data_IF_613467540992
#
_entry.id   IF_613467540992
#
_cell.length_a   1.000
_cell.length_b   1.000
_cell.length_c   1.000
_cell.angle_alpha   90.00
_cell.angle_beta   90.00
_cell.angle_gamma   90.00
#
_symmetry.space_group_name_H-M   'P 1'
#
loop_
_entity.id
_entity.type
_entity.pdbx_description
1 polymer ?
#
# COMPACT_ATOMS: atom_id res chain seq x y z
N UNK A 1 13.56 6.13 2.15
CA UNK A 1 13.44 7.43 3.17
C UNK A 1 11.93 7.80 3.47
N UNK A 2 11.70 7.29 5.10
CA UNK A 2 10.29 7.17 5.43
C UNK A 2 9.55 8.97 5.53
N UNK A 3 10.82 10.04 5.18
CA UNK A 3 10.02 11.15 5.31
C UNK A 3 9.64 11.33 3.82
N UNK A 4 9.55 10.63 2.36
CA UNK A 4 9.13 10.98 1.27
C UNK A 4 7.69 10.07 1.11
N UNK A 5 6.49 10.90 0.69
CA UNK A 5 5.45 10.06 0.42
C UNK A 5 5.50 9.36 -0.85
N UNK A 6 4.70 8.01 -0.73
CA UNK A 6 4.70 7.29 -1.81
C UNK A 6 3.21 6.53 -2.06
N UNK A 7 2.93 6.58 -2.91
CA UNK A 7 1.45 6.05 -3.28
C UNK A 7 1.93 4.93 -4.17
N UNK A 8 0.97 3.61 -3.95
CA UNK A 8 1.06 2.63 -4.15
C UNK A 8 -0.53 2.28 -4.48
N UNK A 9 -0.74 1.31 -5.65
CA UNK A 9 -1.76 0.69 -5.92
C UNK A 9 -1.63 -0.85 -5.55
N UNK A 10 -2.17 -1.49 -5.22
CA UNK A 10 -2.23 -2.84 -4.29
C UNK A 10 -3.70 -3.69 -4.53
N UNK A 11 -3.59 -4.35 -5.53
CA UNK A 11 -4.75 -6.00 -6.15
C UNK A 11 -5.02 -6.59 -4.87
N UNK A 12 -6.14 -6.45 -4.28
CA UNK A 12 -6.17 -7.47 -3.07
C UNK A 12 -7.51 -8.31 -3.31
N UNK A 13 -7.87 -9.04 -2.91
CA UNK A 13 -8.45 -10.40 -2.42
C UNK A 13 -9.26 -10.41 -1.33
N UNK A 14 -10.51 -10.52 -1.02
CA UNK A 14 -10.88 -10.94 0.03
C UNK A 14 -11.83 -9.83 0.26
N UNK A 15 -12.63 -9.63 1.47
CA UNK A 15 -13.86 -8.71 1.98
C UNK A 15 -13.06 -7.70 2.87
N UNK A 16 -12.92 -6.46 2.77
CA UNK A 16 -12.84 -5.66 3.70
C UNK A 16 -14.14 -4.68 3.98
N UNK A 17 -14.01 -4.59 5.23
CA UNK A 17 -14.95 -3.93 6.33
C UNK A 17 -14.59 -2.86 6.41
N UNK A 18 -15.53 -1.39 7.16
CA UNK A 18 -15.46 -0.66 7.05
C UNK A 18 -14.60 -0.26 8.53
N UNK A 19 -14.68 -0.91 9.09
CA UNK A 19 -13.75 -1.39 10.45
C UNK A 19 -12.06 -1.57 9.80
N UNK A 20 -12.04 -2.21 8.71
CA UNK A 20 -10.84 -2.84 8.59
C UNK A 20 -10.46 -1.69 7.92
N UNK A 21 -11.24 -0.66 7.05
CA UNK A 21 -10.58 -0.13 6.33
C UNK A 21 -10.31 1.74 7.23
N UNK A 22 -10.18 1.78 8.25
CA UNK A 22 -10.67 2.50 9.39
C UNK A 22 -8.99 2.07 9.57
N UNK A 23 -8.88 1.11 9.55
CA UNK A 23 -7.39 0.41 10.74
C UNK A 23 -6.67 0.55 9.63
N UNK A 24 -6.59 0.19 7.96
CA UNK A 24 -5.57 0.53 7.44
C UNK A 24 -5.56 2.22 7.23
N UNK A 25 -6.04 2.72 7.35
CA UNK A 25 -5.84 4.25 7.45
C UNK A 25 -5.48 4.69 9.01
N UNK A 26 -5.38 4.16 10.14
CA UNK A 26 -5.22 4.40 11.53
C UNK A 26 -5.18 3.26 12.48
N UNK A 27 -4.13 3.20 13.06
CA UNK A 27 -4.30 2.51 14.11
C UNK A 27 -3.99 0.78 14.25
N UNK A 28 -3.22 0.54 12.98
CA UNK A 28 -2.60 -1.02 13.19
C UNK A 28 -0.90 -0.69 14.07
N UNK A 29 -0.82 -1.96 14.29
CA UNK A 29 0.46 -1.98 14.72
C UNK A 29 1.52 -2.83 14.16
N UNK A 30 2.80 -2.74 13.89
CA UNK A 30 3.44 -4.28 13.16
C UNK A 30 5.00 -4.52 13.95
N UNK A 31 5.24 -5.87 14.43
CA UNK A 31 6.17 -6.24 15.21
C UNK A 31 6.08 -4.76 16.59
N UNK A 32 5.09 -4.26 17.06
CA UNK A 32 4.87 -3.79 18.43
C UNK A 32 5.09 -2.15 18.50
N UNK A 33 5.05 -1.96 17.14
CA UNK A 33 5.02 -0.20 16.59
C UNK A 33 3.91 -0.09 15.80
N UNK A 34 3.79 1.20 16.17
CA UNK A 34 2.23 1.71 15.90
C UNK A 34 2.70 2.37 14.16
N UNK A 35 1.99 2.31 13.78
CA UNK A 35 2.29 2.73 11.87
C UNK A 35 1.73 4.18 11.97
N UNK A 36 2.04 4.71 11.21
CA UNK A 36 1.52 6.28 11.12
C UNK A 36 0.36 6.61 10.43
N UNK A 37 -0.66 7.53 10.02
CA UNK A 37 -1.69 7.21 9.45
C UNK A 37 -1.36 7.35 7.92
N UNK A 38 -2.29 6.54 7.37
CA UNK A 38 -1.83 6.64 5.88
C UNK A 38 -3.56 7.10 4.92
N UNK A 39 -3.55 7.07 3.50
CA UNK A 39 -4.37 7.76 3.16
C UNK A 39 -4.69 6.07 2.83
N UNK A 40 -5.68 5.58 2.74
CA UNK A 40 -6.54 4.32 1.62
C UNK A 40 -7.38 4.83 1.59
N UNK A 41 -8.07 4.40 0.04
CA UNK A 41 -9.16 4.40 -0.70
C UNK A 41 -9.43 3.38 -1.84
N UNK A 42 -10.54 3.01 -1.94
CA UNK A 42 -10.24 2.00 -3.17
C UNK A 42 -10.33 3.02 -4.57
N UNK A 43 -8.89 2.47 -5.32
CA UNK A 43 -9.39 2.65 -6.70
C UNK A 43 -10.35 2.31 -7.82
N UNK A 44 -10.67 0.69 -7.50
CA UNK A 44 -11.69 0.43 -8.37
C UNK A 44 -12.40 -1.20 -6.86
N UNK A 45 -13.13 -1.83 -7.41
CA UNK A 45 -13.42 -2.94 -6.85
C UNK A 45 -12.50 -3.92 -6.29
N UNK A 46 -10.89 -3.87 -6.96
CA UNK A 46 -10.12 -5.03 -6.70
C UNK A 46 -9.14 -4.67 -6.36
N UNK A 47 -8.75 -2.89 -6.25
CA UNK A 47 -7.62 -2.29 -5.90
C UNK A 47 -7.73 -1.30 -4.95
N UNK A 48 -6.98 -1.13 -3.85
CA UNK A 48 -6.68 0.20 -3.52
C UNK A 48 -5.40 0.95 -3.73
N UNK A 49 -5.66 2.01 -2.91
CA UNK A 49 -5.28 3.26 -3.37
C UNK A 49 -4.12 3.68 -2.06
N UNK A 50 -2.70 3.19 -1.55
CA UNK A 50 -2.36 3.60 -0.47
C UNK A 50 -0.81 5.01 -0.55
N UNK A 51 -1.37 5.86 0.09
CA UNK A 51 -0.40 6.93 -0.23
C UNK A 51 0.06 7.10 1.55
N UNK A 52 1.33 6.60 1.80
CA UNK A 52 1.81 6.42 3.22
C UNK A 52 3.19 6.98 2.98
N UNK A 53 4.01 7.45 4.32
CA UNK A 53 5.87 7.84 4.29
C UNK A 53 6.28 6.95 5.12
N UNK A 54 5.65 5.95 5.82
CA UNK A 54 6.40 4.77 6.24
C UNK A 54 6.93 3.79 4.97
N UNK A 55 8.18 3.29 5.17
CA UNK A 55 8.81 1.89 4.64
C UNK A 55 9.35 0.50 5.61
N UNK A 56 8.43 0.18 5.83
CA UNK A 56 8.72 -0.73 6.48
C UNK A 56 9.03 -2.17 5.85
N UNK A 57 9.71 -3.29 5.82
CA UNK A 57 9.73 -4.33 4.76
C UNK A 57 8.10 -4.86 4.99
N UNK A 58 7.66 -5.19 3.52
CA UNK A 58 6.40 -6.11 3.31
C UNK A 58 5.35 -5.31 4.16
N UNK A 59 5.52 -3.98 4.78
CA UNK A 59 4.41 -3.27 5.08
C UNK A 59 2.97 -3.48 4.37
N UNK A 60 2.63 -2.80 3.37
CA UNK A 60 1.53 -2.80 2.93
C UNK A 60 0.32 -4.68 3.30
N UNK A 61 1.69 -5.34 2.40
CA UNK A 61 0.83 -6.74 2.71
C UNK A 61 0.32 -7.11 3.77
N UNK A 62 1.47 -6.70 5.04
CA UNK A 62 1.23 -7.63 6.40
C UNK A 62 -0.15 -6.39 7.01
N UNK A 63 -0.02 -5.10 6.43
CA UNK A 63 -1.70 -4.53 6.99
C UNK A 63 -2.76 -5.03 6.13
N UNK A 64 -2.95 -5.41 5.40
CA UNK A 64 -3.97 -5.97 3.83
C UNK A 64 -3.94 -7.52 4.93
N UNK A 65 -2.96 -8.14 5.62
CA UNK A 65 -3.43 -9.54 6.26
C UNK A 65 -4.10 -9.44 7.41
N UNK A 66 -3.72 -8.24 8.22
CA UNK A 66 -3.99 -8.23 9.28
C UNK A 66 -5.97 -7.83 9.22
N UNK A 67 -6.24 -6.83 8.29
CA UNK A 67 -7.92 -6.93 7.86
C UNK A 67 -8.52 -7.85 7.54
N UNK A 68 -7.48 -8.92 6.77
CA UNK A 68 -8.42 -10.02 6.25
C UNK A 68 -8.38 -10.01 4.47
N UNK A 69 -7.43 -9.55 3.82
CA UNK A 69 -7.04 -8.89 2.71
C UNK A 69 -5.97 -9.91 2.45
N UNK A 70 -6.01 -10.52 0.78
CA UNK A 70 -4.39 -11.07 0.06
C UNK A 70 -4.04 -10.37 -0.50
N UNK A 71 -2.67 -9.91 -0.97
CA UNK A 71 -2.40 -9.21 -1.98
C UNK A 71 -2.12 -9.73 -2.80
N UNK A 72 -2.38 -9.67 -4.35
CA UNK A 72 -2.03 -10.42 -5.24
C UNK A 72 -1.84 -9.62 -6.74
N UNK A 73 -1.22 -8.21 -6.20
CA UNK A 73 -0.11 -7.57 -6.89
C UNK A 73 -0.20 -6.21 -6.06
N UNK A 74 1.05 -5.13 -6.15
CA UNK A 74 1.81 -4.15 -5.86
C UNK A 74 2.45 -3.41 -6.60
N UNK A 75 1.98 -2.08 -7.15
CA UNK A 75 2.88 -0.99 -8.05
C UNK A 75 3.15 0.24 -7.17
N UNK A 76 3.83 0.65 -6.83
CA UNK A 76 4.43 2.16 -6.71
C UNK A 76 4.36 3.15 -7.83
N UNK A 77 3.43 4.21 -7.85
CA UNK A 77 2.94 4.93 -8.87
C UNK A 77 3.59 6.25 -8.77
N UNK A 78 3.94 6.62 -7.12
CA UNK A 78 4.36 7.65 -6.76
C UNK A 78 5.57 7.97 -5.77
N UNK A 79 6.73 8.55 -5.91
CA UNK A 79 7.66 8.85 -4.93
C UNK A 79 7.71 10.40 -4.56
N UNK A 80 7.38 10.32 -3.62
CA UNK A 80 7.63 12.39 -3.41
C UNK A 80 6.58 13.10 -4.17
N UNK A 81 7.01 13.93 -5.01
CA UNK A 81 6.38 14.73 -6.38
C UNK A 81 6.86 14.03 -7.77
N UNK A 82 7.16 12.95 -7.31
CA UNK A 82 7.16 12.69 -8.99
C UNK A 82 7.09 11.30 -9.84
N UNK A 83 5.86 11.11 -10.37
CA UNK A 83 5.05 10.18 -11.05
C UNK A 83 5.78 9.14 -11.22
N UNK A 84 5.66 8.36 -10.59
CA UNK A 84 6.79 6.75 -11.45
C UNK A 84 5.66 6.20 -12.76
N UNK A 85 4.53 7.21 -12.94
CA UNK A 85 3.69 7.22 -14.20
C UNK A 85 4.19 7.10 -15.30
N UNK A 86 5.42 8.02 -14.99
CA UNK A 86 6.28 9.03 -16.10
C UNK A 86 6.83 7.99 -17.49
N UNK A 87 6.96 7.12 -16.84
CA UNK A 87 7.55 5.47 -17.54
C UNK A 87 7.21 5.52 -18.74
N UNK A 88 7.43 5.03 -19.93
CA UNK A 88 6.33 4.59 -20.61
C UNK A 88 5.50 3.86 -20.83
N UNK A 89 4.34 4.07 -21.72
CA UNK A 89 2.98 3.21 -21.75
C UNK A 89 3.45 1.82 -21.69
N UNK A 90 3.10 0.49 -21.15
CA UNK A 90 3.58 -0.85 -21.24
C UNK A 90 4.57 -0.96 -20.25
N UNK A 91 5.07 0.02 -19.10
CA UNK A 91 6.28 -0.24 -18.46
C UNK A 91 6.09 -0.41 -17.01
N UNK A 92 4.60 -0.44 -16.62
CA UNK A 92 4.07 -0.67 -15.35
C UNK A 92 4.74 -1.92 -14.75
N UNK A 93 4.90 -2.30 -13.99
CA UNK A 93 5.48 -3.56 -13.11
C UNK A 93 4.84 -3.19 -11.86
N UNK A 94 4.71 -4.76 -11.41
CA UNK A 94 4.52 -4.60 -9.89
C UNK A 94 6.09 -5.20 -8.63
N UNK A 95 5.99 -4.62 -7.91
CA UNK A 95 7.27 -5.01 -7.02
C UNK A 95 7.65 -6.39 -7.02
N UNK A 96 8.64 -6.89 -6.93
CA UNK A 96 9.08 -7.95 -6.94
C UNK A 96 9.43 -8.53 -5.69
N UNK A 97 9.24 -10.17 -5.25
CA UNK A 97 8.90 -10.42 -4.22
C UNK A 97 10.34 -10.16 -3.33
N UNK A 98 11.62 -9.72 -3.89
CA UNK A 98 12.72 -9.26 -3.00
C UNK A 98 12.30 -7.90 -2.86
N UNK A 99 11.65 -6.79 -3.82
CA UNK A 99 11.88 -5.71 -3.29
C UNK A 99 10.80 -4.85 -1.89
N UNK A 100 11.41 -4.02 -1.36
CA UNK A 100 10.74 -4.01 -0.10
C UNK A 100 9.02 -3.71 -0.62
N UNK A 101 8.10 -3.65 0.50
CA UNK A 101 7.09 -3.62 0.63
C UNK A 101 6.09 -5.04 0.78
#
# INVERSE_FOLDING_TARGET
DSAVEKEYLVRVEGALSDAGMKLLQHGLELDGVKLKPARVSWQNEHQLRFVLREGRKRQIRRMCELVGLVVTGLKRVRSGSVPLGALPVGQWRYLRRDEKF
#
